data_IF_588633887852
#
_entry.id   IF_588633887852
#
_cell.length_a   1.000
_cell.length_b   1.000
_cell.length_c   1.000
_cell.angle_alpha   90.00
_cell.angle_beta   90.00
_cell.angle_gamma   90.00
#
_symmetry.space_group_name_H-M   'P 1'
#
loop_
_entity.id
_entity.type
_entity.pdbx_description
1 polymer ?
#
# COMPACT_ATOMS: atom_id res chain seq x y z
N UNK A 1 18.51 -61.89 -1.13
CA UNK A 1 18.00 -60.46 -1.14
C UNK A 1 17.39 -59.83 -0.31
N UNK A 2 18.08 -58.63 -0.16
CA UNK A 2 17.60 -57.78 1.12
C UNK A 2 16.25 -56.62 -0.13
N UNK A 3 15.29 -56.27 0.91
CA UNK A 3 14.57 -55.36 0.04
C UNK A 3 15.04 -53.96 0.44
N UNK A 4 14.83 -53.08 -0.62
CA UNK A 4 15.15 -51.61 -1.01
C UNK A 4 15.00 -50.71 0.04
N UNK A 5 15.16 -50.07 0.18
CA UNK A 5 14.77 -48.86 1.33
C UNK A 5 14.67 -47.95 0.40
N UNK A 6 13.55 -47.39 0.01
CA UNK A 6 12.77 -45.70 -0.34
C UNK A 6 11.63 -45.74 0.28
N UNK A 7 11.75 -44.78 1.03
CA UNK A 7 10.47 -44.43 2.11
C UNK A 7 10.90 -43.16 3.24
N UNK A 8 12.35 -43.02 3.62
CA UNK A 8 12.75 -42.48 4.95
C UNK A 8 13.23 -40.68 4.52
N UNK A 9 13.50 -40.65 3.25
CA UNK A 9 14.29 -39.25 2.82
C UNK A 9 13.81 -38.19 2.60
N UNK A 10 11.80 -38.37 2.27
CA UNK A 10 11.24 -37.00 2.02
C UNK A 10 10.85 -36.58 2.78
N UNK A 11 10.56 -37.05 4.00
CA UNK A 11 9.69 -36.36 5.73
C UNK A 11 10.35 -35.86 6.46
N UNK A 12 11.80 -35.08 5.95
CA UNK A 12 12.58 -34.60 6.56
C UNK A 12 12.11 -32.80 6.11
N UNK A 13 12.29 -33.09 4.51
CA UNK A 13 12.30 -31.93 3.68
C UNK A 13 11.10 -31.10 3.93
N UNK A 14 10.00 -31.82 4.24
CA UNK A 14 8.60 -30.75 4.75
C UNK A 14 8.68 -30.15 5.68
N UNK A 15 9.54 -30.62 6.53
CA UNK A 15 9.09 -29.65 8.03
C UNK A 15 10.20 -28.48 8.03
N UNK A 16 11.15 -28.38 7.54
CA UNK A 16 12.35 -26.91 7.33
C UNK A 16 11.85 -25.49 7.16
N UNK A 17 11.15 -25.51 6.44
CA UNK A 17 10.04 -23.96 5.78
C UNK A 17 8.94 -23.39 6.48
N UNK A 18 8.69 -23.91 7.68
CA UNK A 18 7.81 -23.45 8.71
C UNK A 18 8.15 -22.30 9.40
N UNK A 19 9.45 -22.48 10.16
CA UNK A 19 10.10 -21.44 11.22
C UNK A 19 10.39 -20.21 10.50
N UNK A 20 11.28 -20.50 9.73
CA UNK A 20 11.91 -18.96 8.39
C UNK A 20 10.69 -18.31 7.99
N UNK A 21 9.76 -18.47 7.31
CA UNK A 21 8.81 -17.66 7.28
C UNK A 21 7.60 -16.67 8.47
N UNK A 22 8.07 -17.28 9.71
CA UNK A 22 7.38 -16.98 10.93
C UNK A 22 8.17 -15.40 11.23
N UNK A 23 9.44 -15.64 11.15
CA UNK A 23 10.43 -14.57 11.60
C UNK A 23 10.42 -13.68 10.01
N UNK A 24 10.41 -13.47 9.05
CA UNK A 24 10.21 -12.55 7.92
C UNK A 24 9.03 -11.98 8.10
N UNK A 25 7.63 -12.65 8.15
CA UNK A 25 6.62 -12.00 8.34
C UNK A 25 6.48 -11.33 10.05
N UNK A 26 6.65 -11.28 10.79
CA UNK A 26 6.75 -10.48 12.21
C UNK A 26 7.56 -9.15 12.16
N UNK A 27 9.14 -9.90 11.22
CA UNK A 27 9.67 -8.24 10.56
C UNK A 27 8.68 -7.22 10.11
N UNK A 28 8.81 -7.97 8.93
CA UNK A 28 7.44 -7.04 8.08
C UNK A 28 6.83 -6.60 8.44
N UNK A 29 5.84 -6.78 9.62
CA UNK A 29 4.82 -6.35 10.10
C UNK A 29 5.17 -4.84 11.17
N UNK A 30 6.22 -5.35 11.85
CA UNK A 30 7.07 -4.79 12.54
C UNK A 30 7.41 -3.27 12.09
N UNK A 31 8.25 -3.71 11.17
CA UNK A 31 8.60 -2.66 10.07
C UNK A 31 7.16 -1.78 9.47
N UNK A 32 6.35 -1.97 9.04
CA UNK A 32 5.22 -1.44 8.58
C UNK A 32 4.05 -0.75 9.91
N UNK A 33 4.50 -1.11 10.76
CA UNK A 33 3.15 -0.75 12.30
C UNK A 33 4.55 0.60 13.08
N UNK A 34 5.94 0.75 12.65
CA UNK A 34 6.95 1.68 12.83
C UNK A 34 6.66 2.68 11.89
N UNK A 35 6.51 2.17 10.63
CA UNK A 35 6.54 3.20 9.57
C UNK A 35 4.91 4.09 9.80
N UNK A 36 3.91 2.96 9.73
CA UNK A 36 2.15 3.67 10.30
C UNK A 36 2.10 4.49 11.22
N UNK A 37 2.90 4.51 12.72
CA UNK A 37 2.95 5.31 13.77
C UNK A 37 3.48 6.78 13.49
N UNK A 38 4.76 6.60 12.86
CA UNK A 38 5.72 7.59 12.27
C UNK A 38 4.83 8.24 11.57
N UNK A 39 4.12 8.20 10.71
CA UNK A 39 3.25 8.77 9.69
C UNK A 39 2.07 9.12 10.47
N UNK A 40 1.48 9.06 11.73
CA UNK A 40 0.58 9.06 12.08
C UNK A 40 1.40 10.29 12.80
N UNK A 41 2.59 10.66 13.61
CA UNK A 41 2.72 11.21 14.51
C UNK A 41 3.47 12.71 13.50
N UNK A 42 3.99 12.08 12.47
CA UNK A 42 4.22 13.71 11.58
C UNK A 42 2.98 14.51 11.31
N UNK A 43 1.92 13.76 11.29
CA UNK A 43 0.47 14.22 10.71
C UNK A 43 0.28 14.61 12.55
N UNK A 44 0.34 14.42 13.10
CA UNK A 44 -0.12 15.27 14.26
C UNK A 44 1.25 16.63 14.37
N UNK A 45 2.37 16.31 14.12
CA UNK A 45 3.15 17.17 14.42
C UNK A 45 2.18 18.51 13.43
N UNK A 46 2.47 17.88 12.31
CA UNK A 46 1.58 19.21 10.72
C UNK A 46 0.39 19.56 11.41
N UNK A 47 -0.26 18.97 11.59
CA UNK A 47 -1.90 19.60 12.70
C UNK A 47 -1.40 20.75 13.60
N UNK A 48 -0.19 20.45 14.91
CA UNK A 48 0.06 21.08 15.60
C UNK A 48 0.45 22.28 14.93
N UNK A 49 1.57 22.69 14.22
CA UNK A 49 1.90 23.89 13.50
C UNK A 49 0.96 24.89 12.93
N UNK A 50 0.21 23.71 12.16
CA UNK A 50 -1.21 24.54 11.53
C UNK A 50 -1.62 25.32 12.53
N UNK A 51 -2.32 24.48 13.76
CA UNK A 51 -2.84 25.09 14.74
C UNK A 51 -2.07 26.12 15.55
N UNK A 52 -1.18 26.10 15.56
CA UNK A 52 0.04 27.08 16.45
C UNK A 52 -0.13 28.54 15.43
N UNK A 53 0.04 28.15 14.03
CA UNK A 53 0.00 29.45 13.18
C UNK A 53 -1.46 30.17 13.02
N UNK A 54 -2.71 29.07 12.92
CA UNK A 54 -3.87 29.74 12.65
C UNK A 54 -4.76 30.05 14.14
N UNK A 55 -4.67 29.15 15.17
CA UNK A 55 -5.16 29.39 16.67
C UNK A 55 -6.53 28.48 16.26
N UNK A 56 -7.69 28.54 16.94
CA UNK A 56 -8.69 27.96 17.38
C UNK A 56 -10.01 29.10 16.42
N UNK A 57 -9.63 29.07 15.15
CA UNK A 57 -10.60 29.86 14.23
C UNK A 57 -11.82 29.00 13.31
N UNK A 58 -12.84 29.19 13.54
CA UNK A 58 -14.31 28.96 12.58
C UNK A 58 -13.24 29.18 10.87
N UNK A 59 -12.38 29.84 10.85
CA UNK A 59 -11.67 29.78 9.24
C UNK A 59 -11.07 28.89 9.24
N UNK A 60 -10.80 28.27 10.06
CA UNK A 60 -9.63 27.08 9.63
C UNK A 60 -10.22 25.49 9.48
N UNK A 61 -11.97 25.81 10.44
CA UNK A 61 -12.81 24.75 10.17
C UNK A 61 -13.50 24.63 8.73
N UNK A 62 -13.53 26.02 8.08
CA UNK A 62 -14.66 26.15 6.77
C UNK A 62 -13.10 26.04 5.43
N UNK A 63 -11.83 26.35 5.95
CA UNK A 63 -10.88 25.66 5.15
C UNK A 63 -10.98 24.21 5.09
N UNK A 64 -10.91 23.56 6.04
CA UNK A 64 -10.35 22.43 6.01
C UNK A 64 -12.06 21.45 5.43
N UNK A 65 -13.06 22.15 5.85
CA UNK A 65 -14.07 21.48 5.15
C UNK A 65 -13.98 21.92 3.55
N UNK A 66 -13.89 22.76 3.19
CA UNK A 66 -13.86 22.98 1.89
C UNK A 66 -12.76 22.42 1.00
N UNK A 67 -11.81 21.93 1.50
CA UNK A 67 -10.41 20.78 0.75
C UNK A 67 -11.07 19.41 0.83
N UNK A 68 -11.81 18.99 2.14
CA UNK A 68 -12.17 17.85 2.02
C UNK A 68 -13.50 17.09 0.95
N UNK A 69 -13.96 18.03 0.50
CA UNK A 69 -15.00 17.45 -1.04
C UNK A 69 -14.09 17.35 -1.93
N UNK A 70 -13.01 17.92 -2.56
CA UNK A 70 -12.03 17.61 -3.24
C UNK A 70 -11.44 16.37 -3.15
N UNK A 71 -11.21 16.20 -1.85
CA UNK A 71 -10.31 14.88 -1.47
C UNK A 71 -11.10 13.71 -0.90
N UNK A 72 -12.41 13.88 -1.25
CA UNK A 72 -12.81 13.32 -0.64
C UNK A 72 -13.77 12.34 -2.57
N UNK A 73 -13.79 13.27 -2.85
CA UNK A 73 -13.55 12.91 -4.60
C UNK A 73 -12.29 11.98 -5.07
N UNK A 74 -11.24 12.63 -4.75
CA UNK A 74 -9.81 11.85 -5.26
C UNK A 74 -10.14 10.43 -4.16
N UNK A 75 -10.25 10.36 -3.11
CA UNK A 75 -10.41 8.87 -2.26
C UNK A 75 -11.55 7.94 -2.94
N UNK A 76 -12.03 8.28 -3.11
CA UNK A 76 -13.24 7.51 -3.85
C UNK A 76 -12.71 6.82 -5.83
N UNK A 77 -12.44 8.06 -6.27
CA UNK A 77 -12.09 7.81 -7.11
C UNK A 77 -10.29 6.79 -7.01
N UNK A 78 -9.43 7.21 -6.70
CA UNK A 78 -8.28 6.74 -6.60
C UNK A 78 -8.29 5.53 -5.59
N UNK A 79 -8.77 5.31 -4.37
CA UNK A 79 -9.16 4.45 -3.59
C UNK A 79 -10.51 3.46 -3.49
N UNK A 80 -11.60 3.68 -4.10
CA UNK A 80 -12.28 3.50 -4.86
C UNK A 80 -12.36 2.70 -6.11
N UNK A 81 -12.76 3.29 -7.06
CA UNK A 81 -12.91 3.10 -8.19
C UNK A 81 -11.46 2.44 -8.71
N UNK A 82 -10.41 3.10 -9.26
CA UNK A 82 -9.08 2.49 -9.39
C UNK A 82 -8.58 1.39 -8.74
N UNK A 83 -8.66 1.53 -7.30
CA UNK A 83 -8.05 0.27 -6.75
C UNK A 83 -9.23 -0.85 -7.28
N UNK A 84 -10.64 -0.65 -7.24
CA UNK A 84 -11.23 -1.95 -7.32
C UNK A 84 -11.20 -2.36 -9.20
N UNK A 85 -10.64 -1.78 -9.74
CA UNK A 85 -10.68 -2.07 -11.24
C UNK A 85 -8.66 -2.60 -11.33
N UNK A 86 -8.09 -1.96 -10.76
CA UNK A 86 -6.11 -2.54 -10.94
C UNK A 86 -6.02 -3.37 -10.07
N UNK A 87 -6.49 -3.65 -9.14
CA UNK A 87 -6.26 -5.13 -8.42
C UNK A 87 -6.05 -6.36 -9.39
N UNK A 88 -7.34 -6.48 -9.38
CA UNK A 88 -7.37 -7.77 -10.19
C UNK A 88 -7.14 -8.11 -11.32
N UNK A 89 -6.95 -7.02 -12.20
CA UNK A 89 -6.18 -6.76 -13.92
C UNK A 89 -5.04 -6.59 -13.83
N UNK A 90 -4.26 -6.10 -12.31
CA UNK A 90 -2.63 -6.21 -11.86
C UNK A 90 -2.60 -7.60 -12.00
N UNK A 91 -3.44 -8.21 -10.82
CA UNK A 91 -3.08 -9.58 -10.38
C UNK A 91 -3.27 -10.59 -11.73
N UNK A 92 -4.55 -10.55 -12.13
CA UNK A 92 -4.77 -11.53 -13.27
C UNK A 92 -3.35 -11.35 -14.50
N UNK A 93 -2.64 -9.82 -14.98
CA UNK A 93 -1.34 -10.43 -15.41
C UNK A 93 -0.56 -11.50 -15.12
N UNK A 94 -0.25 -10.88 -13.41
CA UNK A 94 0.85 -11.70 -12.96
C UNK A 94 0.44 -12.71 -12.95
N UNK A 95 -0.44 -13.77 -12.69
CA UNK A 95 -1.42 -15.06 -12.51
C UNK A 95 -0.63 -15.65 -13.90
N UNK A 96 -0.77 -14.98 -15.10
CA UNK A 96 -0.75 -15.56 -16.41
C UNK A 96 0.77 -15.57 -17.06
N UNK A 97 1.91 -14.55 -15.94
CA UNK A 97 3.28 -15.15 -16.17
C UNK A 97 3.47 -13.67 -17.07
N UNK A 98 2.46 -12.62 -17.38
CA UNK A 98 2.82 -11.61 -18.13
C UNK A 98 3.09 -10.42 -17.07
N UNK A 99 4.49 -10.86 -16.78
CA UNK A 99 5.30 -9.60 -15.81
C UNK A 99 5.10 -8.27 -16.51
N UNK A 100 5.57 -7.86 -17.43
CA UNK A 100 6.00 -6.97 -17.96
C UNK A 100 5.19 -5.97 -18.48
N UNK A 101 3.60 -6.44 -19.07
CA UNK A 101 2.71 -6.04 -19.34
C UNK A 101 1.60 -5.48 -18.29
N UNK A 102 2.07 -6.04 -16.78
CA UNK A 102 1.75 -5.95 -15.41
C UNK A 102 2.45 -4.56 -14.99
N UNK A 103 3.53 -4.53 -15.04
CA UNK A 103 4.40 -3.32 -14.95
C UNK A 103 4.04 -2.15 -16.08
N UNK A 104 3.85 -2.73 -17.03
CA UNK A 104 3.43 -1.23 -18.52
C UNK A 104 1.62 -0.98 -17.64
N UNK A 105 1.22 -2.08 -16.78
CA UNK A 105 -0.20 -0.98 -16.40
C UNK A 105 0.23 -0.08 -15.49
N UNK A 106 1.06 -1.27 -14.23
CA UNK A 106 1.30 -0.45 -13.36
C UNK A 106 2.09 1.30 -13.85
N UNK A 107 2.90 1.26 -14.46
CA UNK A 107 3.87 2.27 -15.13
C UNK A 107 2.68 3.42 -15.89
N UNK A 108 2.06 3.09 -16.23
CA UNK A 108 0.80 4.31 -17.05
C UNK A 108 -0.27 4.66 -16.22
N UNK A 109 -0.86 3.74 -14.99
CA UNK A 109 -1.43 4.62 -13.90
C UNK A 109 -0.70 5.28 -13.24
N UNK A 110 0.61 4.97 -12.97
CA UNK A 110 1.30 5.67 -12.25
C UNK A 110 1.80 7.05 -12.89
N UNK A 111 2.26 7.53 -14.00
CA UNK A 111 2.04 8.10 -14.83
C UNK A 111 0.99 9.25 -14.98
N UNK A 112 -0.07 8.69 -15.16
CA UNK A 112 -1.81 9.37 -14.75
C UNK A 112 -1.93 9.75 -13.58
N UNK A 113 -1.45 9.13 -12.84
CA UNK A 113 -2.11 9.60 -11.31
C UNK A 113 -0.79 10.85 -10.97
N UNK A 114 0.35 10.58 -11.18
CA UNK A 114 1.80 12.18 -11.19
C UNK A 114 1.03 12.95 -11.62
N UNK A 115 0.79 12.92 -12.92
CA UNK A 115 -0.19 13.99 -14.11
C UNK A 115 -1.14 14.69 -13.65
N UNK A 116 -1.88 14.15 -13.03
CA UNK A 116 -3.24 14.85 -12.41
C UNK A 116 -3.05 14.81 -11.38
N UNK A 117 -2.23 14.76 -10.63
CA UNK A 117 -1.84 15.29 -9.13
C UNK A 117 -1.14 16.77 -9.24
N UNK A 118 -0.28 16.55 -10.14
CA UNK A 118 0.97 18.10 -10.85
C UNK A 118 -0.34 18.99 -11.25
N UNK A 119 -1.22 18.35 -12.01
CA UNK A 119 -2.05 19.39 -12.88
C UNK A 119 -3.83 19.89 -11.54
N UNK A 120 -3.77 18.80 -10.33
CA UNK A 120 -4.31 19.43 -9.35
C UNK A 120 -3.66 20.56 -8.53
N UNK A 121 -2.72 20.43 -8.43
CA UNK A 121 -1.37 21.04 -7.56
C UNK A 121 -1.39 22.44 -7.93
N UNK A 122 -1.70 22.76 -9.30
CA UNK A 122 -1.40 23.90 -10.14
C UNK A 122 -2.24 24.42 -10.34
N UNK A 123 -3.42 24.32 -9.60
CA UNK A 123 -5.27 25.78 -10.02
C UNK A 123 -5.07 25.74 -8.19
#
# INVERSE_FOLDING_TARGET
MPPRAWGSRNDEMLTSTHTDRRRTIAGATLVLMAAFVTSRLLGLVREMVIYNQFGTSRALDAYRAAFNIPDLIFELVAGGALAAAFIPTFTAYLAKGRQDEAWHLASAVMTIACTAATAVAAV
#
